data_IF_537134136897
#
_entry.id   IF_537134136897
#
_cell.length_a   1.000
_cell.length_b   1.000
_cell.length_c   1.000
_cell.angle_alpha   90.00
_cell.angle_beta   90.00
_cell.angle_gamma   90.00
#
_symmetry.space_group_name_H-M   'P 1'
#
loop_
_entity.id
_entity.type
_entity.pdbx_description
1 polymer ?
#
# COMPACT_ATOMS: atom_id res chain seq x y z
N UNK A 1 29.02 6.51 7.17
CA UNK A 1 28.47 5.72 8.33
C UNK A 1 28.99 4.40 9.20
N UNK A 2 29.40 4.24 10.39
CA UNK A 2 30.35 2.84 10.47
C UNK A 2 29.36 2.06 11.15
N UNK A 3 28.96 1.09 10.27
CA UNK A 3 28.88 -0.31 10.45
C UNK A 3 29.38 -1.21 11.10
N UNK A 4 29.05 -1.53 12.69
CA UNK A 4 29.70 -2.29 13.27
C UNK A 4 28.75 -3.52 13.27
N UNK A 5 29.95 -4.46 13.04
CA UNK A 5 29.78 -5.81 12.80
C UNK A 5 29.10 -6.70 13.56
N UNK A 6 27.63 -7.16 13.11
CA UNK A 6 26.61 -8.02 13.72
C UNK A 6 25.55 -8.14 13.06
N UNK A 7 25.24 -6.98 12.84
CA UNK A 7 23.33 -7.57 12.61
C UNK A 7 23.43 -7.39 10.60
N UNK A 8 22.85 -8.51 9.92
CA UNK A 8 22.67 -8.77 8.67
C UNK A 8 20.97 -7.87 8.52
N UNK A 9 21.78 -6.50 8.02
CA UNK A 9 20.65 -5.56 7.43
C UNK A 9 19.56 -6.22 6.44
N UNK A 10 18.83 -6.87 6.45
CA UNK A 10 18.17 -7.69 5.42
C UNK A 10 16.63 -6.78 4.96
N UNK A 11 16.97 -6.68 3.57
CA UNK A 11 15.89 -5.97 2.47
C UNK A 11 14.87 -6.76 2.68
N UNK A 12 13.63 -6.01 2.96
CA UNK A 12 12.39 -6.66 3.14
C UNK A 12 11.37 -5.84 2.07
N UNK A 13 10.33 -6.95 1.94
CA UNK A 13 9.06 -5.98 1.14
C UNK A 13 7.76 -5.47 2.08
N UNK A 14 7.71 -4.57 1.87
CA UNK A 14 6.32 -3.94 2.34
C UNK A 14 4.77 -3.96 1.65
N UNK A 15 3.71 -4.73 2.51
CA UNK A 15 2.67 -4.38 1.94
C UNK A 15 2.14 -3.80 2.77
N UNK A 16 0.95 -2.40 2.86
CA UNK A 16 -0.03 -2.27 3.12
C UNK A 16 -1.12 -3.03 3.36
N UNK A 17 -1.88 -2.84 4.91
CA UNK A 17 -2.66 -3.69 4.73
C UNK A 17 -4.38 -2.96 4.39
N UNK A 18 -4.97 -1.69 4.74
CA UNK A 18 -6.52 -1.43 4.00
C UNK A 18 -6.30 -0.94 2.62
N UNK A 19 -7.15 -1.51 1.97
CA UNK A 19 -7.30 -1.45 0.54
C UNK A 19 -6.11 -2.52 -0.04
N UNK A 20 -5.13 -2.70 0.43
CA UNK A 20 -4.14 -3.81 -0.87
C UNK A 20 -4.28 -4.92 0.08
N UNK A 21 -4.08 -5.27 0.90
CA UNK A 21 -4.53 -6.80 1.62
C UNK A 21 -5.89 -7.52 2.07
N UNK A 22 -6.23 -6.04 2.67
CA UNK A 22 -7.62 -6.19 3.34
C UNK A 22 -8.77 -5.39 2.69
N UNK A 23 -10.10 -5.78 1.74
CA UNK A 23 -10.76 -4.78 1.65
C UNK A 23 -11.05 -3.31 2.49
N UNK A 24 -10.99 -2.34 2.39
CA UNK A 24 -11.50 -0.95 3.12
C UNK A 24 -12.70 -1.59 3.89
N UNK A 25 -13.06 -1.65 4.89
CA UNK A 25 -14.37 -1.78 5.53
C UNK A 25 -14.85 -3.45 6.22
N UNK A 26 -14.63 -4.02 5.49
CA UNK A 26 -14.87 -5.20 5.45
C UNK A 26 -13.76 -6.42 5.76
N UNK A 27 -12.61 -5.85 5.73
CA UNK A 27 -11.35 -6.81 6.20
C UNK A 27 -11.39 -8.20 5.38
N UNK A 28 -12.06 -8.13 4.24
CA UNK A 28 -11.84 -9.55 3.51
C UNK A 28 -10.91 -9.77 2.88
N UNK A 29 -9.56 -10.81 2.95
CA UNK A 29 -9.11 -10.90 1.67
C UNK A 29 -8.81 -10.29 0.52
N UNK A 30 -7.99 -9.93 0.22
CA UNK A 30 -7.71 -9.36 -1.41
C UNK A 30 -6.84 -10.37 -1.89
N UNK A 31 -7.50 -11.63 -2.68
CA UNK A 31 -6.76 -12.98 -3.04
C UNK A 31 -5.51 -12.38 -3.69
N UNK A 32 -5.26 -12.06 -5.22
CA UNK A 32 -4.26 -11.87 -5.06
C UNK A 32 -3.18 -10.90 -4.67
N UNK A 33 -3.57 -9.88 -3.73
CA UNK A 33 -2.07 -9.56 -2.53
C UNK A 33 -1.68 -10.38 -1.71
N UNK A 34 -3.00 -11.19 -1.18
CA UNK A 34 -2.19 -12.41 0.01
C UNK A 34 -1.67 -13.59 -0.89
N UNK A 35 -1.78 -13.64 -1.96
CA UNK A 35 -1.35 -15.00 -2.69
C UNK A 35 -0.23 -14.48 -2.82
N UNK A 36 0.21 -13.01 -3.51
CA UNK A 36 1.34 -12.27 -3.52
C UNK A 36 2.48 -12.40 -2.23
N UNK A 37 1.56 -12.16 -1.12
CA UNK A 37 2.40 -12.37 0.11
C UNK A 37 2.90 -13.37 0.38
N UNK A 38 1.94 -14.38 0.09
CA UNK A 38 2.31 -15.74 0.71
C UNK A 38 3.62 -16.89 -0.10
N UNK A 39 3.50 -15.74 -1.62
CA UNK A 39 4.75 -16.07 -2.48
C UNK A 39 6.05 -15.71 -1.93
N UNK A 40 5.97 -14.88 -1.75
CA UNK A 40 7.52 -14.35 -0.81
C UNK A 40 7.98 -14.94 0.31
N UNK A 41 6.76 -14.82 1.27
CA UNK A 41 7.17 -15.87 2.45
C UNK A 41 8.04 -17.17 2.05
N UNK A 42 7.05 -17.86 1.21
CA UNK A 42 7.59 -19.20 0.52
C UNK A 42 9.27 -18.90 -0.16
N UNK A 43 9.35 -17.71 -0.70
CA UNK A 43 10.68 -17.71 -1.35
C UNK A 43 11.89 -17.35 -0.51
N UNK A 44 11.38 -17.01 1.13
CA UNK A 44 12.14 -16.98 2.20
C UNK A 44 12.51 -15.09 2.44
N UNK A 45 11.62 -14.70 1.66
CA UNK A 45 11.71 -13.14 1.60
C UNK A 45 11.44 -12.52 3.04
N UNK A 46 11.90 -11.63 3.76
CA UNK A 46 11.78 -10.66 4.64
C UNK A 46 10.34 -9.79 4.50
N UNK A 47 9.06 -10.41 4.87
CA UNK A 47 7.49 -9.38 4.83
C UNK A 47 7.58 -8.79 6.11
N UNK A 48 7.19 -7.26 5.59
CA UNK A 48 6.48 -6.52 6.76
C UNK A 48 5.18 -5.82 6.62
N UNK A 49 4.25 -5.94 7.28
CA UNK A 49 2.77 -4.64 7.38
C UNK A 49 3.32 -3.75 7.16
N UNK A 50 3.05 -2.53 6.09
CA UNK A 50 3.65 -1.16 6.00
C UNK A 50 2.14 -0.39 6.33
N UNK A 51 1.62 0.16 6.96
CA UNK A 51 0.40 0.59 7.25
C UNK A 51 0.14 1.58 8.30
N UNK A 52 -0.60 2.39 7.83
CA UNK A 52 -1.17 3.45 9.02
C UNK A 52 -1.31 2.73 10.22
N UNK A 53 -2.06 1.90 10.35
CA UNK A 53 -2.73 0.92 11.37
C UNK A 53 -1.44 0.47 12.44
N UNK A 54 -0.07 0.62 12.00
CA UNK A 54 1.25 0.80 12.84
C UNK A 54 1.63 1.75 13.52
N UNK A 55 0.67 2.49 13.52
CA UNK A 55 1.30 4.28 14.55
C UNK A 55 0.74 3.79 15.94
N UNK A 56 -0.48 2.59 16.32
CA UNK A 56 -0.92 2.51 17.33
C UNK A 56 -0.95 1.00 17.92
N UNK A 57 -1.30 0.56 18.92
CA UNK A 57 -1.45 -0.38 19.51
C UNK A 57 -2.47 -1.50 19.17
N UNK A 58 -3.44 -0.29 19.07
CA UNK A 58 -4.99 -1.17 18.54
C UNK A 58 -4.97 -1.71 17.50
N UNK A 59 -4.50 -0.43 16.24
CA UNK A 59 -3.92 -0.85 15.08
C UNK A 59 -3.21 -1.97 14.44
N UNK A 60 -2.39 -2.06 15.17
CA UNK A 60 -1.31 -3.11 15.36
C UNK A 60 -1.85 -4.69 15.98
N UNK A 61 -2.61 -4.60 16.87
CA UNK A 61 -3.42 -5.82 17.36
C UNK A 61 -4.37 -6.31 16.34
N UNK A 62 -5.05 -5.08 15.37
CA UNK A 62 -6.08 -5.71 14.38
C UNK A 62 -5.36 -6.18 13.33
N UNK A 63 -4.60 -5.78 13.03
CA UNK A 63 -3.49 -6.54 11.88
C UNK A 63 -2.94 -7.60 12.18
N UNK A 64 -2.73 -8.11 13.40
CA UNK A 64 -2.12 -9.26 14.17
C UNK A 64 -3.09 -10.03 14.01
N UNK A 65 -4.33 -10.06 14.51
CA UNK A 65 -5.43 -10.97 15.21
C UNK A 65 -5.69 -11.10 13.40
N UNK A 66 -6.32 -10.14 12.47
CA UNK A 66 -6.21 -10.31 10.78
C UNK A 66 -5.45 -11.42 10.22
N UNK A 67 -4.29 -11.11 10.53
CA UNK A 67 -2.85 -12.50 10.16
C UNK A 67 -2.71 -13.54 10.47
N UNK A 68 -3.43 -13.73 11.74
CA UNK A 68 -3.73 -15.21 12.09
C UNK A 68 -5.18 -15.58 11.89
N UNK A 69 -6.17 -15.31 11.67
CA UNK A 69 -7.37 -15.47 11.29
C UNK A 69 -7.36 -15.89 9.60
N UNK A 70 -6.37 -15.54 9.18
CA UNK A 70 -6.39 -15.91 8.07
C UNK A 70 -4.77 -16.98 7.57
N UNK A 71 -4.37 -17.52 8.77
CA UNK A 71 -3.05 -18.31 8.56
C UNK A 71 -2.06 -18.07 8.07
N UNK A 72 -1.61 -16.80 8.30
CA UNK A 72 -0.47 -16.07 7.67
C UNK A 72 0.29 -16.01 9.11
N UNK A 73 1.61 -15.79 8.94
CA UNK A 73 2.52 -15.75 9.93
C UNK A 73 2.57 -14.50 11.04
N UNK A 74 3.53 -14.57 11.70
CA UNK A 74 3.14 -13.07 12.81
C UNK A 74 3.95 -11.82 12.26
N UNK A 75 3.95 -11.31 11.51
CA UNK A 75 4.89 -10.44 10.54
C UNK A 75 4.82 -9.33 11.00
N UNK A 76 6.11 -8.57 10.99
CA UNK A 76 6.05 -7.17 11.33
C UNK A 76 5.43 -5.98 11.36
N UNK A 77 4.08 -5.66 11.83
CA UNK A 77 3.74 -4.05 11.59
C UNK A 77 3.88 -3.23 11.84
N UNK A 78 4.49 -1.92 10.67
CA UNK A 78 4.95 -0.96 11.07
C UNK A 78 4.04 0.16 10.71
N UNK A 79 4.23 1.85 10.66
CA UNK A 79 3.97 2.74 9.59
C UNK A 79 5.08 3.77 9.30
N UNK A 80 6.51 3.07 9.74
CA UNK A 80 7.66 3.70 9.04
C UNK A 80 8.11 2.63 8.31
N UNK A 81 8.70 3.07 7.16
CA UNK A 81 9.54 2.87 6.36
C UNK A 81 11.36 3.06 6.58
N UNK A 82 12.38 2.38 6.00
CA UNK A 82 13.30 2.19 6.12
C UNK A 82 14.38 2.06 5.45
N UNK A 83 15.45 2.41 5.18
CA UNK A 83 16.40 2.41 3.75
C UNK A 83 16.18 0.57 3.51
N UNK A 84 15.89 -0.28 3.80
CA UNK A 84 16.00 -1.56 3.27
C UNK A 84 14.51 -1.98 3.09
N UNK A 85 14.00 -1.52 2.99
CA UNK A 85 12.16 -1.60 2.32
C UNK A 85 13.06 -1.54 0.50
N UNK A 86 12.55 -2.89 0.06
CA UNK A 86 13.19 -2.40 -1.36
C UNK A 86 11.92 -2.25 -2.22
N UNK A 87 10.98 -2.93 -1.86
CA UNK A 87 9.44 -2.98 -2.61
C UNK A 87 8.03 -2.61 -1.74
N UNK A 88 7.76 -1.48 -2.19
CA UNK A 88 6.16 -1.11 -1.46
C UNK A 88 5.23 -1.61 -2.33
N UNK A 89 3.67 -2.71 -1.82
CA UNK A 89 2.63 -2.86 -2.51
C UNK A 89 1.71 -1.67 -1.48
N UNK A 90 1.02 -1.25 -2.50
CA UNK A 90 -0.06 -0.02 -1.90
C UNK A 90 -1.39 0.20 -3.03
N UNK A 91 -2.35 0.60 -2.69
CA UNK A 91 -3.40 0.99 -3.86
C UNK A 91 -2.84 2.28 -4.03
N UNK A 92 -2.65 3.00 -3.05
CA UNK A 92 -2.33 4.64 -2.92
C UNK A 92 -0.87 5.01 -3.92
N UNK A 93 -0.15 4.10 -3.53
CA UNK A 93 1.34 4.73 -4.18
C UNK A 93 1.67 4.58 -5.40
N UNK A 94 2.55 5.49 -6.24
CA UNK A 94 2.75 5.66 -7.55
C UNK A 94 4.31 5.67 -7.36
N UNK A 95 5.16 4.79 -8.21
CA UNK A 95 6.61 4.38 -8.58
C UNK A 95 6.82 5.72 -9.30
N UNK A 96 8.01 6.86 -8.68
CA UNK A 96 8.89 7.42 -9.49
C UNK A 96 10.15 7.12 -9.45
N UNK A 97 10.48 7.31 -10.90
CA UNK A 97 12.24 7.14 -11.40
C UNK A 97 12.81 7.96 -10.09
N UNK A 98 14.15 7.20 -9.32
CA UNK A 98 14.58 7.56 -8.42
C UNK A 98 15.32 8.89 -9.04
N UNK A 99 15.47 10.24 -8.07
CA UNK A 99 15.96 11.70 -8.51
C UNK A 99 15.57 12.17 -9.62
N UNK A 100 14.11 11.87 -10.72
CA UNK A 100 14.00 12.39 -11.73
C UNK A 100 12.52 13.07 -11.62
N UNK A 101 11.66 12.46 -10.44
CA UNK A 101 10.14 13.58 -10.31
C UNK A 101 9.47 12.43 -11.65
N UNK A 102 10.00 11.73 -13.01
CA UNK A 102 9.17 11.11 -13.86
C UNK A 102 8.41 9.81 -12.54
N UNK A 103 7.02 9.68 -13.08
CA UNK A 103 6.37 8.47 -12.15
C UNK A 103 6.00 7.63 -13.49
N UNK A 104 6.33 6.52 -13.00
CA UNK A 104 6.63 5.18 -13.97
C UNK A 104 5.44 4.66 -14.15
N UNK A 105 5.12 4.90 -15.65
CA UNK A 105 3.86 4.43 -16.41
C UNK A 105 2.59 5.54 -16.66
N UNK A 106 3.04 6.73 -16.79
CA UNK A 106 2.03 7.72 -17.19
C UNK A 106 2.72 8.27 -18.27
N UNK A 107 2.05 8.57 -19.23
CA UNK A 107 1.98 9.65 -20.09
C UNK A 107 1.37 11.03 -19.15
N UNK A 108 1.37 11.75 -18.94
CA UNK A 108 0.83 12.70 -17.59
C UNK A 108 -0.51 13.58 -18.35
N UNK A 109 -1.51 13.14 -17.11
CA UNK A 109 -2.46 13.87 -17.18
C UNK A 109 -3.23 13.75 -15.83
N UNK A 110 -2.86 14.19 -15.15
CA UNK A 110 -3.41 14.38 -13.22
C UNK A 110 -4.54 15.52 -14.17
N UNK A 111 -5.01 15.89 -14.88
CA UNK A 111 -5.61 17.05 -15.12
C UNK A 111 -7.32 16.50 -15.97
N UNK A 112 -7.70 15.52 -16.18
CA UNK A 112 -8.59 15.00 -16.62
C UNK A 112 -9.32 13.25 -15.70
N UNK A 113 -10.24 14.10 -14.62
CA UNK A 113 -11.27 13.38 -14.49
C UNK A 113 -11.70 13.09 -13.30
N UNK A 114 -12.78 14.29 -13.01
CA UNK A 114 -14.42 13.77 -12.47
C UNK A 114 -14.55 14.50 -10.91
N UNK A 115 -14.24 15.59 -10.41
CA UNK A 115 -15.99 16.20 -9.63
C UNK A 115 -17.03 16.06 -10.56
N UNK A 116 -17.43 14.69 -10.83
CA UNK A 116 -18.51 14.62 -11.01
C UNK A 116 -18.94 15.36 -9.59
N UNK A 117 -20.08 16.39 -9.64
CA UNK A 117 -20.94 17.30 -8.62
C UNK A 117 -22.09 16.34 -9.36
N UNK A 118 -22.57 15.36 -8.73
CA UNK A 118 -24.13 14.83 -8.89
C UNK A 118 -25.35 16.49 -8.52
N UNK A 119 -25.26 16.80 -10.11
CA UNK A 119 -26.75 17.92 -9.86
C UNK A 119 -26.29 19.17 -9.93
N UNK A 120 -25.50 19.59 -11.33
CA UNK A 120 -26.14 20.59 -11.91
C UNK A 120 -26.37 20.47 -13.37
N UNK A 121 -27.55 21.09 -13.38
CA UNK A 121 -28.56 21.09 -14.86
C UNK A 121 -27.45 22.18 -16.00
N UNK A 122 -27.21 21.82 -16.76
CA UNK A 122 -26.39 22.44 -17.88
C UNK A 122 -27.66 22.99 -18.43
N UNK A 123 -27.97 24.59 -18.45
CA UNK A 123 -28.69 25.39 -19.36
C UNK A 123 -27.67 25.67 -20.72
N UNK A 124 -28.33 24.77 -21.83
CA UNK A 124 -27.76 25.25 -22.77
C UNK A 124 -27.76 26.81 -23.72
N UNK A 125 -27.15 27.48 -23.82
CA UNK A 125 -26.96 28.78 -24.73
C UNK A 125 -28.21 28.91 -26.00
N UNK A 126 -29.43 27.52 -26.49
CA UNK A 126 -30.05 27.48 -27.29
C UNK A 126 -31.57 27.83 -26.90
N UNK A 127 -31.94 27.89 -25.96
CA UNK A 127 -33.19 28.02 -25.23
C UNK A 127 -33.00 29.76 -24.81
N UNK A 128 -32.80 30.43 -26.05
CA UNK A 128 -33.43 32.34 -25.35
C UNK A 128 -33.17 32.42 -26.99
N UNK A 129 -34.37 32.02 -27.39
CA UNK A 129 -35.69 32.66 -28.53
C UNK A 129 -35.58 34.14 -28.50
#
# INVERSE_FOLDING_TARGET
YRICRGERIMPWVGFDFDGTLAREHTFEPVPPMVERLRKYLRQGLEVRILTARGNDAVGIRLVKDWLKKHNLPDLKVTSNKDYQMIVLYDDRARQVIQNTGVVVGEDDDFTRRDIIVPNTKIITKDDEN
#
